data_IF_158934454964
#
_entry.id   IF_158934454964
#
_cell.length_a   1.000
_cell.length_b   1.000
_cell.length_c   1.000
_cell.angle_alpha   90.00
_cell.angle_beta   90.00
_cell.angle_gamma   90.00
#
_symmetry.space_group_name_H-M   'P 1'
#
loop_
_entity.id
_entity.type
_entity.pdbx_description
1 polymer ?
#
# COMPACT_ATOMS: atom_id res chain seq x y z
N UNK A 1 -23.27 18.73 -8.55
CA UNK A 1 -22.42 18.89 -9.90
C UNK A 1 -21.42 19.83 -9.56
N UNK A 2 -20.70 19.44 -8.57
CA UNK A 2 -20.05 20.00 -7.61
C UNK A 2 -18.68 19.49 -6.89
N UNK A 3 -18.09 19.00 -8.09
CA UNK A 3 -17.03 18.41 -7.52
C UNK A 3 -15.95 18.94 -8.90
N UNK A 4 -14.99 20.10 -8.74
CA UNK A 4 -14.01 20.60 -9.45
C UNK A 4 -13.42 21.99 -9.03
N UNK A 5 -13.69 22.09 -7.36
CA UNK A 5 -13.35 23.34 -7.18
C UNK A 5 -12.16 22.94 -6.02
N UNK A 6 -10.99 22.17 -6.48
CA UNK A 6 -9.59 22.05 -5.36
C UNK A 6 -8.50 22.60 -5.87
N UNK A 7 -7.87 23.99 -5.81
CA UNK A 7 -6.70 24.05 -5.37
C UNK A 7 -5.82 24.34 -6.66
N UNK A 8 -5.48 25.08 -7.77
CA UNK A 8 -4.66 25.53 -8.86
C UNK A 8 -3.16 26.04 -7.70
N UNK A 9 -2.39 25.24 -7.29
CA UNK A 9 -1.36 25.34 -7.29
C UNK A 9 -1.39 25.89 -8.66
N UNK A 10 -0.65 27.02 -8.75
CA UNK A 10 -0.45 27.63 -10.10
C UNK A 10 0.95 26.97 -10.67
N UNK A 11 1.09 25.98 -11.13
CA UNK A 11 2.10 25.71 -12.32
C UNK A 11 2.90 26.61 -12.86
N UNK A 12 4.27 26.61 -12.41
CA UNK A 12 4.81 27.52 -13.66
C UNK A 12 4.70 27.72 -15.21
N UNK A 13 4.78 28.52 -16.04
CA UNK A 13 4.51 28.55 -17.40
C UNK A 13 5.22 27.50 -17.83
N UNK A 14 6.34 27.11 -17.49
CA UNK A 14 7.80 26.51 -17.88
C UNK A 14 7.59 25.23 -18.23
N UNK A 15 6.79 24.68 -16.69
CA UNK A 15 6.49 23.24 -16.43
C UNK A 15 4.97 22.86 -17.18
N UNK A 16 4.50 23.57 -17.58
CA UNK A 16 3.15 23.32 -18.64
C UNK A 16 3.68 23.44 -19.79
N UNK A 17 5.09 24.26 -20.61
CA UNK A 17 5.42 24.16 -21.60
C UNK A 17 6.19 23.13 -22.13
N UNK A 18 6.78 22.05 -20.77
CA UNK A 18 7.16 21.26 -21.10
C UNK A 18 6.71 19.90 -21.33
N UNK A 19 5.51 19.78 -20.55
CA UNK A 19 4.85 19.07 -19.94
C UNK A 19 3.96 18.73 -21.94
N UNK A 20 3.52 19.88 -22.16
CA UNK A 20 2.75 19.58 -23.82
C UNK A 20 3.99 19.44 -24.64
N UNK A 21 5.12 19.87 -24.63
CA UNK A 21 6.51 19.15 -25.82
C UNK A 21 6.17 17.87 -25.32
N UNK A 22 6.44 17.68 -24.60
CA UNK A 22 6.26 16.11 -23.90
C UNK A 22 5.02 14.61 -24.78
N UNK A 23 3.76 15.70 -24.22
CA UNK A 23 2.70 15.13 -24.68
C UNK A 23 2.58 14.89 -26.28
N UNK A 24 3.07 16.09 -26.79
CA UNK A 24 2.93 16.20 -28.33
C UNK A 24 4.47 14.90 -29.06
N UNK A 25 5.45 14.72 -28.29
CA UNK A 25 6.45 14.10 -28.42
C UNK A 25 6.01 12.26 -28.58
N UNK A 26 5.23 11.90 -27.48
CA UNK A 26 4.75 10.86 -27.05
C UNK A 26 3.85 10.28 -28.05
N UNK A 27 2.79 11.54 -28.88
CA UNK A 27 2.21 10.82 -29.81
C UNK A 27 2.64 11.28 -30.74
N UNK A 28 3.07 10.93 -30.96
CA UNK A 28 4.40 11.61 -32.56
C UNK A 28 3.87 12.97 -33.27
N UNK A 29 2.99 13.54 -32.34
CA UNK A 29 2.64 15.11 -32.98
C UNK A 29 3.66 16.51 -32.86
N UNK A 30 3.70 16.98 -34.37
CA UNK A 30 4.47 18.23 -34.45
C UNK A 30 3.57 19.10 -33.99
N UNK A 31 4.53 20.53 -33.57
CA UNK A 31 3.45 21.37 -33.22
C UNK A 31 2.81 22.16 -33.78
N UNK A 32 3.40 22.25 -35.87
CA UNK A 32 1.93 22.62 -36.35
C UNK A 32 1.30 21.72 -36.61
N UNK A 33 1.51 20.50 -36.65
CA UNK A 33 0.15 19.58 -36.53
C UNK A 33 -0.77 19.60 -35.66
N UNK A 34 -0.25 19.72 -34.16
CA UNK A 34 -1.26 20.14 -33.04
C UNK A 34 -1.62 21.40 -33.44
N UNK A 35 -1.60 22.49 -33.59
CA UNK A 35 -1.66 23.92 -33.84
C UNK A 35 -2.99 24.14 -34.87
N UNK A 36 -3.09 23.07 -36.26
CA UNK A 36 -3.72 22.90 -37.23
C UNK A 36 -5.03 22.37 -36.88
N UNK A 37 -4.62 21.54 -35.97
CA UNK A 37 -6.00 20.41 -35.31
C UNK A 37 -6.94 21.05 -34.16
N UNK A 38 -5.83 21.77 -33.57
CA UNK A 38 -6.69 22.82 -32.39
C UNK A 38 -7.34 24.20 -32.77
N UNK A 39 -6.86 24.53 -34.04
CA UNK A 39 -8.05 25.56 -34.54
C UNK A 39 -9.06 25.43 -35.37
N UNK A 40 -8.80 24.50 -36.42
CA UNK A 40 -9.68 23.84 -37.18
C UNK A 40 -10.74 23.13 -36.20
N UNK A 41 -10.82 21.74 -34.99
CA UNK A 41 -11.05 21.28 -34.24
C UNK A 41 -11.92 22.59 -33.08
N UNK A 42 -11.57 23.83 -33.31
CA UNK A 42 -12.18 24.85 -32.33
C UNK A 42 -12.83 26.15 -32.96
N UNK A 43 -13.07 25.82 -33.94
CA UNK A 43 -13.33 27.40 -34.59
C UNK A 43 -14.89 26.12 -35.30
N UNK A 44 -16.08 27.64 -35.19
CA UNK A 44 -17.22 27.14 -35.52
C UNK A 44 -17.40 27.10 -37.08
N UNK A 45 -16.39 27.88 -37.65
CA UNK A 45 -16.25 28.11 -39.04
C UNK A 45 -15.11 27.70 -39.76
N UNK A 46 -15.48 27.52 -40.89
CA UNK A 46 -14.17 27.05 -42.09
C UNK A 46 -13.20 28.17 -41.66
N UNK A 47 -12.19 27.49 -41.35
CA UNK A 47 -10.86 28.23 -41.14
C UNK A 47 -10.45 28.52 -42.25
N UNK A 48 -9.51 29.53 -42.77
CA UNK A 48 -8.63 29.57 -44.24
C UNK A 48 -7.48 29.52 -43.87
N UNK A 49 -6.73 28.89 -45.18
CA UNK A 49 -5.26 28.15 -44.46
C UNK A 49 -4.40 29.30 -44.12
N UNK A 50 -4.45 30.58 -44.43
CA UNK A 50 -3.58 31.74 -43.71
C UNK A 50 -3.30 31.74 -42.42
N UNK A 51 -4.77 31.79 -41.65
CA UNK A 51 -5.26 31.41 -40.40
C UNK A 51 -4.05 30.70 -39.78
N UNK A 52 -5.00 29.69 -40.45
CA UNK A 52 -4.09 27.85 -39.87
C UNK A 52 -2.55 28.50 -40.03
N UNK A 53 -1.79 29.23 -40.67
CA UNK A 53 -0.54 29.46 -41.00
C UNK A 53 0.30 30.46 -39.86
N UNK A 54 -0.96 31.34 -39.65
CA UNK A 54 -1.11 32.25 -38.42
C UNK A 54 -0.90 31.83 -37.04
N UNK A 55 -1.78 31.37 -37.06
CA UNK A 55 -2.35 30.25 -35.64
C UNK A 55 -0.59 29.58 -34.91
N UNK A 56 -0.66 28.16 -36.37
CA UNK A 56 1.19 27.67 -35.76
C UNK A 56 2.33 28.37 -35.43
N UNK A 57 2.39 29.79 -36.10
CA UNK A 57 2.82 30.59 -35.26
C UNK A 57 2.72 31.22 -33.94
N UNK A 58 1.68 31.61 -33.71
CA UNK A 58 0.89 31.86 -32.29
C UNK A 58 1.61 30.79 -31.28
N UNK A 59 1.41 29.42 -31.84
CA UNK A 59 1.62 28.59 -30.87
C UNK A 59 2.60 27.98 -30.16
N UNK A 60 3.62 27.87 -31.08
CA UNK A 60 5.00 27.82 -31.64
C UNK A 60 5.51 29.11 -30.89
N UNK A 61 5.32 30.19 -30.72
CA UNK A 61 5.50 31.33 -29.60
C UNK A 61 5.23 31.39 -27.98
N UNK A 62 4.19 30.86 -28.20
CA UNK A 62 3.53 30.05 -26.69
C UNK A 62 4.08 29.45 -26.11
N UNK A 63 5.14 28.68 -26.63
CA UNK A 63 5.13 27.23 -26.29
C UNK A 63 7.34 27.54 -25.82
N UNK A 64 7.38 28.99 -26.28
CA UNK A 64 8.88 28.79 -26.41
C UNK A 64 8.85 30.45 -25.10
N UNK A 65 7.69 31.20 -25.52
CA UNK A 65 7.74 32.30 -23.94
C UNK A 65 7.52 32.16 -22.89
N UNK A 66 8.36 32.25 -22.29
CA UNK A 66 8.40 32.31 -20.43
C UNK A 66 6.91 33.06 -19.97
N UNK A 67 6.82 34.58 -20.55
CA UNK A 67 5.84 35.15 -20.28
C UNK A 67 4.05 34.81 -20.78
N UNK A 68 4.26 33.45 -21.45
CA UNK A 68 2.83 32.98 -21.74
C UNK A 68 1.97 32.76 -20.52
N UNK A 69 0.47 32.94 -20.68
CA UNK A 69 -0.40 32.92 -19.89
C UNK A 69 -0.99 31.30 -19.40
N UNK A 70 -0.70 31.13 -18.35
CA UNK A 70 -0.90 29.44 -18.25
C UNK A 70 -2.48 28.85 -18.38
N UNK A 71 -3.05 30.12 -18.98
CA UNK A 71 -4.65 29.27 -18.70
C UNK A 71 -4.40 28.82 -20.51
N UNK A 72 -3.92 29.56 -20.94
CA UNK A 72 -3.83 28.88 -22.83
C UNK A 72 -2.83 27.77 -22.81
N UNK A 73 -2.21 27.87 -21.96
CA UNK A 73 -1.42 26.27 -21.78
C UNK A 73 -1.86 25.21 -21.46
N UNK A 74 -2.79 25.28 -20.41
CA UNK A 74 -3.82 24.69 -19.95
C UNK A 74 -4.49 24.20 -21.06
N UNK A 75 -5.29 24.97 -21.88
CA UNK A 75 -6.37 24.79 -23.22
C UNK A 75 -5.54 23.50 -23.95
N UNK A 76 -4.32 24.10 -24.03
CA UNK A 76 -3.63 23.00 -25.18
C UNK A 76 -3.26 21.49 -24.59
N UNK A 77 -2.58 21.80 -23.25
CA UNK A 77 -2.70 20.50 -22.79
C UNK A 77 -3.58 19.46 -22.38
N UNK A 78 -4.89 20.20 -21.87
CA UNK A 78 -6.11 19.34 -22.04
C UNK A 78 -6.44 19.11 -23.35
N UNK A 79 -6.98 19.79 -24.44
CA UNK A 79 -7.02 19.35 -25.77
C UNK A 79 -6.06 18.13 -26.27
N UNK A 80 -4.82 18.13 -26.28
CA UNK A 80 -4.00 16.81 -26.32
C UNK A 80 -4.73 15.52 -25.52
N UNK A 81 -4.53 15.83 -23.88
CA UNK A 81 -4.91 14.97 -23.41
C UNK A 81 -6.75 14.08 -23.47
N UNK A 82 -6.66 14.52 -24.34
CA UNK A 82 -8.48 14.03 -24.92
C UNK A 82 -8.51 13.76 -26.12
N UNK A 83 -7.18 14.12 -26.95
CA UNK A 83 -6.91 13.79 -28.14
C UNK A 83 -7.02 11.66 -28.18
N UNK A 84 -7.80 10.84 -28.70
CA UNK A 84 -7.99 9.65 -29.25
C UNK A 84 -6.42 9.82 -29.35
N UNK A 85 -5.30 10.07 -29.99
CA UNK A 85 -3.69 9.45 -30.43
C UNK A 85 -3.31 9.37 -28.91
N UNK A 86 -3.33 10.74 -27.78
CA UNK A 86 -3.31 10.34 -26.41
C UNK A 86 -3.83 9.34 -25.91
N UNK A 87 -4.96 8.97 -26.11
CA UNK A 87 -5.77 7.85 -25.02
C UNK A 87 -5.22 6.68 -25.62
N UNK A 88 -4.85 6.48 -26.76
CA UNK A 88 -4.47 5.53 -26.90
C UNK A 88 -3.23 4.38 -26.82
N UNK A 89 -2.31 5.63 -26.21
CA UNK A 89 -0.75 5.44 -26.02
C UNK A 89 -1.08 5.35 -24.39
N UNK A 90 -1.42 5.94 -23.85
CA UNK A 90 -1.63 6.15 -22.54
C UNK A 90 -2.68 4.26 -22.17
N UNK A 91 -3.73 4.16 -22.97
CA UNK A 91 -4.04 2.46 -22.69
C UNK A 91 -3.01 1.84 -22.89
N UNK A 92 -2.11 1.62 -24.12
CA UNK A 92 -0.75 0.77 -24.16
C UNK A 92 -0.77 0.47 -22.84
N UNK A 93 0.41 1.32 -22.34
CA UNK A 93 1.06 2.11 -21.33
C UNK A 93 0.57 1.73 -20.27
N UNK A 94 -0.85 1.49 -19.74
CA UNK A 94 -1.19 1.08 -18.99
C UNK A 94 -1.27 -0.63 -19.13
N UNK A 95 -1.66 -0.95 -20.17
CA UNK A 95 -1.77 -2.70 -20.77
C UNK A 95 -0.41 -2.93 -20.08
N UNK A 96 0.59 -2.56 -20.57
CA UNK A 96 2.05 -2.80 -20.64
C UNK A 96 2.28 -3.02 -19.06
N UNK A 97 2.08 -1.89 -18.18
CA UNK A 97 2.27 -1.73 -16.95
C UNK A 97 1.29 -2.82 -16.16
N UNK A 98 0.43 -2.91 -16.22
CA UNK A 98 -1.14 -4.14 -15.85
C UNK A 98 -0.47 -5.19 -16.02
N UNK A 99 0.41 -5.57 -17.16
CA UNK A 99 0.63 -7.22 -17.61
C UNK A 99 1.76 -7.31 -16.69
N UNK A 100 2.38 -6.22 -16.31
CA UNK A 100 3.85 -6.22 -15.24
C UNK A 100 3.34 -6.69 -13.90
N UNK A 101 2.24 -5.90 -13.61
CA UNK A 101 2.07 -5.79 -12.12
C UNK A 101 1.41 -7.26 -12.14
N UNK A 102 0.67 -7.98 -13.36
CA UNK A 102 -0.18 -9.11 -13.15
C UNK A 102 0.76 -10.32 -13.05
N UNK A 103 1.87 -10.56 -13.89
CA UNK A 103 2.97 -11.08 -13.95
C UNK A 103 3.83 -11.05 -12.30
N UNK A 104 3.58 -9.85 -12.05
CA UNK A 104 4.44 -10.03 -10.45
C UNK A 104 3.83 -10.76 -9.45
N UNK A 105 2.28 -10.35 -9.74
CA UNK A 105 1.26 -10.87 -8.80
C UNK A 105 0.95 -12.64 -8.65
N UNK A 106 1.05 -13.16 -10.27
CA UNK A 106 1.33 -14.32 -10.59
C UNK A 106 2.04 -15.10 -9.97
N UNK A 107 3.61 -14.60 -9.77
CA UNK A 107 4.82 -15.02 -9.36
C UNK A 107 4.51 -15.04 -7.90
N UNK A 108 4.34 -13.61 -7.38
CA UNK A 108 3.93 -13.89 -5.64
C UNK A 108 2.74 -14.85 -5.13
N UNK A 109 1.81 -15.01 -6.12
CA UNK A 109 -0.01 -16.27 -5.63
C UNK A 109 1.35 -17.38 -5.95
N UNK A 110 2.15 -17.68 -7.25
CA UNK A 110 2.90 -18.89 -7.12
C UNK A 110 3.88 -19.03 -5.94
N UNK A 111 4.48 -18.22 -5.41
CA UNK A 111 5.50 -18.10 -4.05
C UNK A 111 4.53 -18.43 -3.28
N UNK A 112 3.59 -17.79 -2.89
CA UNK A 112 2.38 -18.05 -1.71
C UNK A 112 1.92 -19.28 -1.56
N UNK A 113 1.09 -19.99 -2.95
CA UNK A 113 0.72 -20.95 -3.36
C UNK A 113 1.98 -22.55 -2.97
N UNK A 114 3.14 -21.92 -3.18
CA UNK A 114 4.80 -23.13 -2.79
C UNK A 114 5.00 -22.96 -1.27
N UNK A 115 4.87 -21.38 -0.80
CA UNK A 115 4.46 -21.49 0.65
C UNK A 115 3.95 -22.16 1.79
N UNK A 116 2.04 -22.20 0.94
CA UNK A 116 0.38 -22.93 1.70
C UNK A 116 0.95 -24.18 0.86
N UNK A 117 2.43 -24.80 0.38
CA UNK A 117 2.46 -26.16 0.02
C UNK A 117 3.57 -27.23 1.22
N UNK A 118 3.98 -26.37 2.05
CA UNK A 118 4.14 -26.98 3.69
C UNK A 118 3.20 -27.27 4.24
N UNK A 119 2.89 -28.88 4.12
CA UNK A 119 1.36 -29.03 4.74
C UNK A 119 1.96 -29.10 6.43
N UNK A 120 1.06 -28.06 6.90
CA UNK A 120 0.91 -27.37 7.82
C UNK A 120 0.98 -28.31 8.52
N UNK A 121 1.50 -28.92 9.76
CA UNK A 121 1.74 -30.19 10.45
C UNK A 121 0.53 -30.40 10.88
N UNK A 122 -0.85 -31.26 11.19
CA UNK A 122 -2.09 -31.86 11.50
C UNK A 122 -2.08 -31.15 13.14
N UNK A 123 -1.16 -31.00 14.02
CA UNK A 123 -0.95 -30.49 15.13
C UNK A 123 -0.80 -28.40 14.93
N UNK A 124 -0.74 -28.51 14.17
CA UNK A 124 0.01 -26.68 13.64
C UNK A 124 -2.02 -26.15 13.57
N UNK A 125 -2.67 -27.73 12.41
CA UNK A 125 -3.51 -27.31 12.03
C UNK A 125 -4.93 -26.78 13.40
N UNK A 126 -5.04 -27.59 14.34
CA UNK A 126 -5.63 -27.90 15.17
C UNK A 126 -5.68 -26.33 16.06
N UNK A 127 -4.36 -25.74 15.58
CA UNK A 127 -3.85 -24.19 16.82
C UNK A 127 -4.48 -23.31 16.37
N UNK A 128 -4.15 -23.72 14.88
CA UNK A 128 -5.03 -22.59 14.19
C UNK A 128 -6.15 -22.54 13.76
N UNK A 129 -6.84 -23.65 13.57
CA UNK A 129 -8.37 -23.75 14.01
C UNK A 129 -9.06 -22.79 15.15
N UNK A 130 -8.58 -23.13 16.08
CA UNK A 130 -8.91 -22.65 17.22
C UNK A 130 -8.45 -20.87 17.92
N UNK A 131 -7.12 -20.69 17.27
CA UNK A 131 -6.62 -19.31 16.76
C UNK A 131 -7.68 -18.50 16.34
N UNK A 132 -8.09 -19.02 15.03
CA UNK A 132 -9.12 -18.23 13.76
C UNK A 132 -10.55 -17.97 14.74
N UNK A 133 -11.09 -19.41 15.33
CA UNK A 133 -12.46 -18.79 15.68
C UNK A 133 -12.38 -17.85 17.11
N UNK A 134 -11.38 -17.89 17.64
CA UNK A 134 -11.12 -17.13 18.98
C UNK A 134 -11.03 -15.57 18.30
N UNK A 135 -10.23 -15.26 17.41
CA UNK A 135 -9.79 -13.68 17.12
C UNK A 135 -10.75 -13.45 16.09
N UNK A 136 -11.45 -14.50 15.48
CA UNK A 136 -12.80 -14.06 14.58
C UNK A 136 -14.14 -13.26 15.61
N UNK A 137 -13.92 -14.15 16.81
CA UNK A 137 -15.25 -13.51 17.63
C UNK A 137 -14.93 -12.49 18.38
N UNK A 138 -13.63 -11.99 18.13
CA UNK A 138 -13.31 -10.63 18.93
C UNK A 138 -12.72 -9.31 17.79
N UNK A 139 -13.03 -9.65 16.55
CA UNK A 139 -12.75 -8.95 15.63
C UNK A 139 -12.72 -9.50 14.11
N UNK A 140 -11.93 -8.75 13.64
CA UNK A 140 -11.17 -9.35 11.67
C UNK A 140 -10.29 -9.21 12.29
N UNK A 141 -9.53 -10.90 11.26
CA UNK A 141 -8.37 -11.57 11.40
C UNK A 141 -7.08 -11.98 10.50
N UNK A 142 -6.31 -12.12 10.43
CA UNK A 142 -5.42 -12.30 9.09
C UNK A 142 -4.24 -12.52 9.16
N UNK A 143 -3.17 -13.05 8.28
CA UNK A 143 -1.50 -13.50 8.76
C UNK A 143 -1.67 -14.02 10.23
N UNK A 144 -2.06 -15.29 9.99
CA UNK A 144 -1.38 -15.69 11.36
C UNK A 144 -0.29 -16.37 11.41
N UNK A 145 0.20 -16.18 12.61
CA UNK A 145 1.65 -17.11 13.05
C UNK A 145 1.35 -17.89 14.33
N UNK A 146 2.33 -18.74 13.97
CA UNK A 146 2.03 -19.91 15.42
C UNK A 146 3.72 -20.35 15.85
N UNK A 147 3.79 -20.11 16.76
CA UNK A 147 5.12 -20.01 17.56
C UNK A 147 5.05 -21.16 19.21
N UNK A 148 5.58 -22.30 19.01
CA UNK A 148 5.57 -23.14 20.01
C UNK A 148 6.30 -22.56 20.94
N UNK A 149 5.90 -22.56 22.37
CA UNK A 149 7.16 -22.29 23.32
C UNK A 149 6.74 -23.32 24.86
N UNK A 150 7.78 -22.87 25.27
CA UNK A 150 8.28 -24.01 26.65
C UNK A 150 6.54 -24.47 27.53
N UNK A 151 6.61 -25.65 27.26
CA UNK A 151 5.37 -26.43 27.86
C UNK A 151 5.90 -26.47 29.53
N UNK A 152 4.32 -26.25 30.51
CA UNK A 152 4.28 -26.00 31.78
C UNK A 152 4.05 -27.23 32.56
N UNK A 153 3.77 -27.39 33.69
CA UNK A 153 3.10 -28.53 34.49
C UNK A 153 1.75 -28.82 34.33
N UNK A 154 0.94 -27.30 33.58
CA UNK A 154 -0.27 -27.55 33.99
C UNK A 154 -0.73 -27.84 32.28
N UNK A 155 0.01 -27.96 31.05
CA UNK A 155 -0.16 -28.24 29.99
C UNK A 155 0.82 -28.55 29.12
N UNK A 156 0.89 -30.01 28.57
CA UNK A 156 1.52 -30.81 27.30
C UNK A 156 1.93 -29.73 26.03
N UNK A 157 1.32 -29.05 25.57
CA UNK A 157 1.92 -28.22 24.65
C UNK A 157 1.60 -26.70 24.60
N UNK A 158 2.12 -25.64 24.51
CA UNK A 158 1.98 -24.26 24.30
C UNK A 158 2.66 -23.70 23.14
N UNK A 159 1.55 -22.48 22.74
CA UNK A 159 1.84 -21.92 21.56
C UNK A 159 1.29 -20.14 21.47
N UNK A 160 2.06 -19.54 21.26
CA UNK A 160 1.76 -17.95 20.90
C UNK A 160 0.91 -18.15 19.61
N UNK A 161 0.02 -17.54 18.86
CA UNK A 161 -0.01 -17.38 18.03
C UNK A 161 -0.60 -15.98 17.58
N UNK A 162 0.17 -15.10 16.85
CA UNK A 162 0.21 -14.00 16.44
C UNK A 162 -0.86 -13.72 15.15
N UNK A 163 -1.35 -12.67 15.26
CA UNK A 163 -2.51 -12.63 14.04
C UNK A 163 -2.61 -10.76 13.38
N UNK A 164 -2.40 -10.53 12.12
CA UNK A 164 -2.70 -8.87 12.21
C UNK A 164 -4.54 -9.12 12.28
N UNK A 165 -5.05 -7.41 12.92
CA UNK A 165 -6.81 -7.46 12.63
C UNK A 165 -7.22 -6.38 13.55
N UNK A 166 -8.10 -5.51 13.03
CA UNK A 166 -9.05 -4.56 13.67
C UNK A 166 -9.88 -5.21 14.65
N UNK A 167 -9.38 -5.42 15.87
CA UNK A 167 -9.80 -5.54 17.07
C UNK A 167 -10.50 -4.86 17.98
N UNK A 168 -11.74 -5.02 18.85
CA UNK A 168 -12.75 -4.59 19.02
C UNK A 168 -14.20 -3.86 18.16
N UNK A 169 -14.19 -4.52 17.02
CA UNK A 169 -15.45 -4.05 16.44
C UNK A 169 -16.90 -3.64 17.05
N UNK A 170 -16.53 -3.92 18.51
CA UNK A 170 -17.68 -3.81 18.84
C UNK A 170 -17.89 -2.44 20.05
N UNK A 171 -17.42 -1.78 19.76
CA UNK A 171 -18.04 0.02 19.91
C UNK A 171 -16.81 0.95 20.23
N UNK A 172 -15.22 0.16 19.61
CA UNK A 172 -14.40 1.37 19.61
C UNK A 172 -13.71 1.61 18.24
N UNK A 173 -12.89 2.94 18.13
CA UNK A 173 -12.38 3.83 17.03
C UNK A 173 -11.27 2.82 15.76
N UNK A 174 -11.77 1.81 16.09
CA UNK A 174 -11.13 0.71 15.16
C UNK A 174 -9.41 1.13 14.80
N UNK A 175 -8.82 0.14 16.04
CA UNK A 175 -7.05 0.53 15.96
C UNK A 175 -6.59 -1.05 15.34
N UNK A 176 -6.50 -0.85 14.08
CA UNK A 176 -5.20 -2.19 13.41
C UNK A 176 -4.31 -1.98 13.73
N UNK A 177 -4.15 -3.46 14.32
CA UNK A 177 -2.55 -3.75 14.66
C UNK A 177 -2.25 -5.38 15.03
N UNK A 178 -1.34 -6.00 15.34
CA UNK A 178 -1.23 -7.39 15.44
C UNK A 178 -1.53 -7.38 16.79
N UNK A 179 -2.40 -8.90 16.84
CA UNK A 179 -2.97 -9.38 18.17
C UNK A 179 -2.08 -10.80 18.55
N UNK A 180 -2.30 -11.74 19.83
CA UNK A 180 -2.01 -12.62 19.59
C UNK A 180 -2.66 -12.93 21.02
N UNK A 181 -3.21 -14.31 20.91
CA UNK A 181 -3.33 -15.40 22.21
C UNK A 181 -2.46 -15.99 22.17
N UNK A 182 -2.55 -17.14 23.33
CA UNK A 182 -1.78 -18.36 24.29
C UNK A 182 -2.67 -19.65 23.91
N UNK A 183 -3.01 -20.50 23.04
CA UNK A 183 -2.68 -21.64 23.02
C UNK A 183 -2.76 -22.68 23.42
N UNK A 184 -3.19 -23.72 24.34
CA UNK A 184 -2.19 -24.29 24.82
C UNK A 184 -3.44 -25.67 24.51
N UNK A 185 -2.30 -27.22 24.92
CA UNK A 185 -3.18 -28.13 24.85
C UNK A 185 -3.33 -29.20 26.48
N UNK A 186 -4.24 -29.40 26.99
CA UNK A 186 -4.57 -30.23 27.97
C UNK A 186 -3.78 -31.30 28.22
N UNK A 187 -3.87 -32.35 29.30
CA UNK A 187 -3.33 -33.33 29.15
C UNK A 187 -4.60 -34.40 28.75
N UNK A 188 -5.62 -34.22 28.38
CA UNK A 188 -6.38 -34.71 27.47
C UNK A 188 -6.76 -34.63 26.10
N UNK A 189 -5.52 -33.85 25.71
CA UNK A 189 -5.26 -33.77 24.08
C UNK A 189 -6.38 -32.49 23.21
N UNK A 190 -7.05 -31.71 24.35
CA UNK A 190 -8.01 -30.85 24.19
C UNK A 190 -6.76 -29.47 23.48
N UNK A 191 -7.58 -28.50 22.79
CA UNK A 191 -6.44 -27.33 22.55
C UNK A 191 -8.02 -26.47 22.97
N UNK A 192 -7.61 -25.16 23.40
CA UNK A 192 -8.04 -24.16 23.95
C UNK A 192 -7.48 -22.73 24.03
N UNK A 193 -8.45 -22.02 24.34
CA UNK A 193 -7.14 -20.55 24.47
C UNK A 193 -7.03 -19.97 25.91
N UNK A 194 -5.91 -19.82 26.13
CA UNK A 194 -5.39 -20.44 27.72
C UNK A 194 -5.68 -19.02 28.42
N UNK A 195 -5.61 -17.85 27.89
CA UNK A 195 -6.09 -16.25 28.45
C UNK A 195 -7.18 -15.41 27.97
N UNK A 196 -8.10 -15.37 28.04
CA UNK A 196 -8.52 -13.76 27.57
C UNK A 196 -7.89 -12.15 27.57
N UNK A 197 -7.04 -11.93 28.01
CA UNK A 197 -6.28 -10.93 27.93
C UNK A 197 -5.19 -10.42 26.35
N UNK A 198 -5.66 -10.31 25.54
CA UNK A 198 -5.08 -10.33 23.95
C UNK A 198 -4.37 -9.38 23.52
N UNK A 199 -4.51 -8.37 23.98
CA UNK A 199 -3.17 -6.99 23.98
C UNK A 199 -1.96 -6.86 24.51
N UNK A 200 -1.06 -7.22 24.02
CA UNK A 200 0.12 -6.86 24.50
C UNK A 200 0.98 -5.69 23.90
N UNK A 201 1.02 -5.18 24.56
CA UNK A 201 1.65 -3.76 24.27
C UNK A 201 3.34 -3.32 23.42
N UNK A 202 3.05 -3.89 22.32
CA UNK A 202 4.49 -3.82 21.65
C UNK A 202 5.01 -2.69 21.36
N UNK A 203 4.29 -1.64 21.03
CA UNK A 203 3.96 0.13 20.20
C UNK A 203 4.49 -0.58 18.62
N UNK A 204 4.57 -1.67 18.42
CA UNK A 204 4.16 -1.41 16.52
C UNK A 204 2.83 -1.61 16.39
N UNK A 205 2.98 -1.04 15.13
CA UNK A 205 1.83 -1.24 13.72
C UNK A 205 1.17 -2.21 13.53
N UNK A 206 2.09 -3.34 13.15
CA UNK A 206 2.37 -4.04 12.71
C UNK A 206 3.76 -4.81 12.91
N UNK A 207 3.69 -6.33 12.79
CA UNK A 207 4.79 -7.49 13.04
C UNK A 207 4.99 -7.65 11.45
N UNK A 208 6.11 -7.12 11.02
CA UNK A 208 6.89 -8.09 10.04
C UNK A 208 6.96 -9.33 9.83
N UNK A 209 7.92 -9.86 10.90
CA UNK A 209 8.45 -11.02 10.99
C UNK A 209 8.55 -11.14 12.38
N UNK A 210 8.31 -12.32 12.66
CA UNK A 210 9.08 -13.09 14.07
C UNK A 210 10.41 -13.58 13.59
N UNK A 211 11.36 -13.32 14.30
CA UNK A 211 12.87 -13.60 14.48
C UNK A 211 13.29 -15.09 15.16
N UNK A 212 12.67 -14.99 16.30
CA UNK A 212 13.27 -16.30 17.42
C UNK A 212 12.51 -15.85 18.10
N UNK A 213 11.89 -17.60 18.59
CA UNK A 213 12.00 -17.28 20.35
C UNK A 213 12.89 -18.53 20.92
N UNK A 214 13.78 -17.96 21.96
CA UNK A 214 14.66 -18.88 22.62
C UNK A 214 14.83 -18.20 24.06
N UNK A 215 15.37 -18.80 24.72
CA UNK A 215 15.59 -18.70 26.66
C UNK A 215 14.26 -17.70 26.92
N UNK A 216 12.82 -18.20 26.61
CA UNK A 216 11.99 -17.51 27.08
C UNK A 216 11.79 -16.37 26.53
N UNK A 217 12.10 -16.02 25.74
CA UNK A 217 12.48 -14.10 24.96
C UNK A 217 11.97 -14.54 23.26
N UNK A 218 10.68 -13.81 22.87
CA UNK A 218 10.23 -13.62 22.21
C UNK A 218 10.88 -12.40 21.18
N UNK A 219 11.38 -12.82 20.06
CA UNK A 219 11.97 -11.45 19.30
C UNK A 219 11.03 -11.37 18.21
N UNK A 220 10.51 -9.79 17.98
CA UNK A 220 9.56 -9.77 16.81
C UNK A 220 10.27 -8.21 15.84
N UNK A 221 10.49 -8.44 14.79
CA UNK A 221 10.46 -6.97 13.92
C UNK A 221 9.28 -6.32 13.36
N UNK A 222 9.13 -5.42 13.42
CA UNK A 222 7.90 -4.44 13.21
C UNK A 222 8.00 -3.24 12.60
N UNK A 223 6.95 -2.21 12.84
CA UNK A 223 6.94 -1.08 11.98
C UNK A 223 6.15 -0.05 12.75
N UNK A 224 6.51 0.81 13.08
CA UNK A 224 5.70 2.21 13.86
C UNK A 224 6.14 3.14 12.80
N UNK A 225 4.82 3.92 13.24
CA UNK A 225 4.80 5.06 12.32
C UNK A 225 5.98 6.53 13.05
N UNK A 226 6.88 7.15 11.96
CA UNK A 226 7.51 8.13 12.38
C UNK A 226 6.77 9.45 12.20
N UNK A 227 7.35 10.73 12.58
CA UNK A 227 5.98 11.99 12.58
C UNK A 227 5.45 12.35 11.61
N UNK A 228 5.81 11.62 10.36
CA UNK A 228 5.37 12.52 8.84
C UNK A 228 4.86 11.15 8.17
N UNK A 229 5.02 10.03 9.16
CA UNK A 229 4.18 9.16 8.12
C UNK A 229 2.63 8.92 7.86
N UNK A 230 1.95 8.88 6.59
CA UNK A 230 0.74 8.67 6.21
C UNK A 230 0.08 7.51 7.15
N UNK A 231 -1.60 7.56 7.47
CA UNK A 231 -2.06 6.20 8.57
C UNK A 231 -1.70 5.13 8.05
N UNK A 232 -1.16 4.89 6.69
CA UNK A 232 -0.98 3.69 6.19
C UNK A 232 0.00 3.07 5.91
N UNK A 233 1.02 3.92 6.09
CA UNK A 233 2.73 3.74 5.58
C UNK A 233 3.46 4.08 7.01
N UNK A 234 2.96 2.84 7.84
CA UNK A 234 4.76 3.35 9.22
C UNK A 234 5.86 3.22 8.03
N UNK A 235 7.10 3.83 8.89
CA UNK A 235 8.11 3.87 8.56
C UNK A 235 9.43 3.29 8.89
N UNK A 236 9.15 3.12 10.23
CA UNK A 236 10.23 3.07 11.46
C UNK A 236 9.99 1.68 12.20
N UNK A 237 11.21 1.30 11.16
CA UNK A 237 11.64 -0.64 12.02
C UNK A 237 11.99 -0.40 13.39
N UNK A 238 11.32 -1.65 13.96
CA UNK A 238 11.84 -1.61 15.61
C UNK A 238 11.94 -3.26 15.32
N UNK A 239 13.00 -3.33 16.35
CA UNK A 239 13.44 -4.76 16.86
C UNK A 239 12.68 -5.06 18.34
N UNK A 240 11.73 -5.49 18.68
CA UNK A 240 10.81 -5.88 19.75
C UNK A 240 11.69 -7.25 20.84
N UNK A 241 11.98 -7.19 21.89
CA UNK A 241 12.03 -8.35 22.34
C UNK A 241 11.10 -8.29 23.65
N UNK A 242 10.04 -9.25 23.43
CA UNK A 242 9.68 -9.89 24.72
C UNK A 242 9.84 -11.31 25.97
N UNK A 243 9.01 -10.84 26.49
CA UNK A 243 9.84 -12.18 27.83
C UNK A 243 8.36 -12.19 28.79
N UNK A 244 7.59 -13.45 29.11
CA UNK A 244 6.77 -14.05 29.93
C UNK A 244 7.47 -13.65 31.29
N UNK A 245 6.71 -12.96 31.97
CA UNK A 245 7.19 -12.58 33.42
C UNK A 245 6.45 -12.82 34.32
N UNK A 246 4.81 -13.91 33.85
CA UNK A 246 4.04 -14.75 34.63
C UNK A 246 3.41 -15.32 33.82
N UNK A 247 2.75 -16.56 34.20
CA UNK A 247 1.59 -16.99 33.16
C UNK A 247 0.62 -16.18 32.82
N UNK A 248 0.61 -16.26 31.09
CA UNK A 248 -0.13 -15.17 30.48
C UNK A 248 0.50 -14.08 30.07
N UNK A 249 1.38 -13.41 30.71
CA UNK A 249 1.89 -11.74 30.99
C UNK A 249 3.34 -11.89 30.36
N UNK A 250 3.02 -11.47 28.90
CA UNK A 250 4.12 -10.93 28.47
C UNK A 250 4.75 -9.71 28.47
N UNK A 251 6.16 -9.16 28.51
CA UNK A 251 6.51 -7.37 28.67
C UNK A 251 7.10 -6.87 27.73
N UNK A 252 7.52 -6.29 27.60
CA UNK A 252 8.87 -5.77 26.47
C UNK A 252 9.99 -5.57 27.55
N UNK A 253 11.21 -6.06 26.89
CA UNK A 253 12.09 -5.64 27.57
C UNK A 253 13.17 -5.17 26.95
N UNK A 254 13.21 -5.32 25.58
CA UNK A 254 14.21 -4.73 24.63
C UNK A 254 13.17 -4.22 23.51
N UNK A 255 13.58 -2.48 22.93
CA UNK A 255 13.17 -2.00 22.05
C UNK A 255 13.92 -1.38 21.30
N UNK A 256 14.37 -1.78 20.13
CA UNK A 256 15.53 -1.02 19.02
C UNK A 256 15.13 -0.98 17.86
N UNK A 257 15.84 0.43 17.48
CA UNK A 257 15.22 1.24 16.00
C UNK A 257 16.09 0.67 15.17
N UNK A 258 16.34 -0.12 14.00
CA UNK A 258 17.09 -1.13 13.26
C UNK A 258 17.02 -0.45 11.93
N UNK A 259 15.76 0.93 11.39
CA UNK A 259 16.26 1.73 10.42
C UNK A 259 14.86 2.22 10.09
N UNK A 260 14.80 2.41 8.78
CA UNK A 260 13.57 3.21 7.96
C UNK A 260 13.04 2.61 6.67
N UNK A 261 12.05 2.09 6.65
CA UNK A 261 11.49 1.81 5.02
C UNK A 261 11.87 3.33 4.20
N UNK A 262 12.63 3.48 3.11
CA UNK A 262 12.55 5.06 2.31
C UNK A 262 11.10 4.62 1.56
N UNK A 263 10.80 5.95 1.87
CA UNK A 263 9.59 6.64 0.77
C UNK A 263 9.85 6.40 -0.53
#
# INVERSE_FOLDING_TARGET
MKILEEKHKKMPPMFLQSEIKESLRSIGWSVPKFASKYIIDTSDSDVEEHEVVKFQNKVKKSLDRESTKDEVLIKYLTFIKESEDYLKIRTEDLSLSLSSVIKLFETISKENEIKEKEEIPEYERGVLDVAKAYALSIGTAWNFNIIQISANDDYENRYLVLWDGDIKHNGGSGSWGTAMCEIVESHFGVLFVNSSEHMFNTSLRYVDSIVSFSNERLVLIGYRYGDNDPNNYPSLKYSVTMEEVSINKWIVVSDEFIGSKGL
#
